data_IF_194928391688
#
_entry.id   IF_194928391688
#
_cell.length_a   1.000
_cell.length_b   1.000
_cell.length_c   1.000
_cell.angle_alpha   90.00
_cell.angle_beta   90.00
_cell.angle_gamma   90.00
#
_symmetry.space_group_name_H-M   'P 1'
#
loop_
_entity.id
_entity.type
_entity.pdbx_description
1 polymer ?
#
# COMPACT_ATOMS: atom_id res chain seq x y z
N UNK A 1 12.03 -0.76 -19.65
CA UNK A 1 12.54 -1.30 -18.17
C UNK A 1 12.34 0.16 -17.26
N UNK A 2 11.64 -0.28 -16.07
CA UNK A 2 11.70 0.35 -14.83
C UNK A 2 12.77 1.49 -14.60
N UNK A 3 12.80 2.53 -14.43
CA UNK A 3 13.69 3.07 -13.96
C UNK A 3 14.13 3.07 -12.37
N UNK A 4 15.26 3.78 -12.40
CA UNK A 4 15.43 4.01 -10.96
C UNK A 4 15.51 5.44 -10.26
N UNK A 5 15.49 6.39 -11.27
CA UNK A 5 15.33 7.86 -10.87
C UNK A 5 14.12 8.28 -10.13
N UNK A 6 14.10 8.06 -8.88
CA UNK A 6 13.12 8.45 -8.46
C UNK A 6 12.92 9.93 -7.68
N UNK A 7 12.04 10.91 -7.78
CA UNK A 7 11.77 12.15 -7.40
C UNK A 7 12.08 11.89 -5.84
N UNK A 8 12.94 12.87 -5.14
CA UNK A 8 13.41 12.95 -3.60
C UNK A 8 12.04 12.99 -2.77
N UNK A 9 11.13 13.74 -3.11
CA UNK A 9 9.48 13.51 -2.41
C UNK A 9 9.04 11.70 -2.02
N UNK A 10 9.33 11.24 -3.41
CA UNK A 10 8.88 9.68 -3.35
C UNK A 10 9.94 8.90 -2.11
N UNK A 11 10.88 8.95 -2.82
CA UNK A 11 11.96 8.49 -1.81
C UNK A 11 12.17 8.66 -0.10
N UNK A 12 11.76 9.89 0.11
CA UNK A 12 11.91 10.41 1.25
C UNK A 12 10.76 9.87 2.23
N UNK A 13 9.42 9.28 1.49
CA UNK A 13 8.56 8.99 2.12
C UNK A 13 8.24 7.47 2.14
N UNK A 14 8.60 6.93 1.20
CA UNK A 14 8.47 5.43 0.49
C UNK A 14 9.76 4.69 0.59
N UNK A 15 10.87 4.76 1.07
CA UNK A 15 11.61 4.32 1.05
C UNK A 15 11.86 3.92 2.57
N UNK A 16 10.96 4.47 3.51
CA UNK A 16 11.21 4.52 5.42
C UNK A 16 11.41 2.92 5.35
N UNK A 17 12.31 2.53 6.62
CA UNK A 17 12.08 1.22 7.03
C UNK A 17 12.07 1.38 8.53
N UNK A 18 11.52 0.54 9.42
CA UNK A 18 11.55 0.83 10.38
C UNK A 18 13.27 0.47 11.47
N UNK A 19 13.87 1.32 12.26
CA UNK A 19 14.70 1.57 12.85
C UNK A 19 15.47 -0.05 13.25
N UNK A 20 14.21 -0.84 13.90
CA UNK A 20 14.62 -1.92 14.74
C UNK A 20 14.15 -2.92 14.06
N UNK A 21 13.96 -3.16 12.36
CA UNK A 21 13.02 -4.15 11.32
C UNK A 21 14.43 -5.27 11.84
N UNK A 22 13.87 -6.58 12.04
CA UNK A 22 14.88 -7.65 12.12
C UNK A 22 15.27 -8.04 10.81
N UNK A 23 16.95 -8.40 11.07
CA UNK A 23 17.84 -8.55 9.64
C UNK A 23 17.63 -9.33 8.94
N UNK A 24 16.75 -10.41 9.20
CA UNK A 24 16.30 -11.43 8.39
C UNK A 24 15.20 -11.13 7.58
N UNK A 25 14.66 -10.12 7.81
CA UNK A 25 13.46 -9.49 6.71
C UNK A 25 14.07 -8.53 5.53
N UNK A 26 15.91 -7.92 6.07
CA UNK A 26 16.02 -7.38 4.89
C UNK A 26 16.80 -8.27 4.29
N UNK A 27 17.55 -9.36 4.98
CA UNK A 27 18.06 -10.64 3.69
C UNK A 27 17.41 -11.34 2.66
N UNK A 28 15.74 -11.59 3.46
CA UNK A 28 15.10 -11.97 2.86
C UNK A 28 14.73 -11.19 1.15
N UNK A 29 14.69 -9.76 1.05
CA UNK A 29 14.23 -9.46 0.26
C UNK A 29 15.72 -9.07 -0.78
N UNK A 30 16.51 -9.17 -0.14
CA UNK A 30 17.86 -8.97 -0.86
C UNK A 30 18.09 -10.44 -1.37
N UNK A 31 17.82 -11.82 -1.04
CA UNK A 31 17.97 -12.78 -1.31
C UNK A 31 16.98 -13.12 -3.01
N UNK A 32 15.76 -12.53 -2.48
CA UNK A 32 14.72 -12.80 -3.56
C UNK A 32 15.27 -11.98 -4.26
N UNK A 33 15.78 -10.75 -4.35
CA UNK A 33 16.24 -9.65 -5.68
C UNK A 33 17.38 -9.89 -6.19
N UNK A 34 18.21 -10.97 -5.13
CA UNK A 34 20.27 -11.12 -6.10
C UNK A 34 20.10 -11.01 -7.73
N UNK A 35 19.57 -11.90 -8.18
CA UNK A 35 19.78 -11.51 -9.33
C UNK A 35 18.63 -11.32 -10.42
N UNK A 36 18.00 -10.01 -9.99
CA UNK A 36 17.36 -9.39 -10.61
C UNK A 36 17.65 -7.94 -11.11
N UNK A 37 17.79 -7.12 -11.63
CA UNK A 37 18.37 -5.91 -12.12
C UNK A 37 17.00 -5.59 -12.11
N UNK A 38 16.12 -5.13 -12.46
CA UNK A 38 14.72 -4.51 -13.27
C UNK A 38 13.85 -4.44 -11.91
N UNK A 39 13.65 -2.75 -11.28
CA UNK A 39 13.03 -3.01 -9.98
C UNK A 39 11.34 -3.60 -10.30
N UNK A 40 11.07 -3.89 -11.44
CA UNK A 40 9.82 -4.33 -11.86
C UNK A 40 9.37 -5.99 -11.40
N UNK A 41 10.57 -6.34 -12.35
CA UNK A 41 11.07 -7.60 -12.17
C UNK A 41 10.94 -8.03 -10.41
N UNK A 42 11.59 -7.18 -9.70
CA UNK A 42 11.98 -7.52 -8.04
C UNK A 42 10.63 -7.71 -7.64
N UNK A 43 9.95 -6.61 -7.87
CA UNK A 43 8.33 -6.74 -7.24
C UNK A 43 7.73 -7.93 -7.42
N UNK A 44 7.64 -8.36 -8.58
CA UNK A 44 7.89 -9.83 -9.06
C UNK A 44 8.21 -10.71 -8.40
N UNK A 45 9.02 -10.75 -7.96
CA UNK A 45 9.87 -11.76 -7.38
C UNK A 45 9.15 -11.53 -6.38
N UNK A 46 8.99 -10.69 -5.25
CA UNK A 46 8.85 -10.88 -4.09
C UNK A 46 7.53 -11.03 -3.95
N UNK A 47 6.41 -10.41 -5.03
CA UNK A 47 5.01 -10.70 -4.90
C UNK A 47 4.51 -12.39 -4.98
N UNK A 48 5.49 -13.11 -5.74
CA UNK A 48 5.73 -14.48 -6.15
C UNK A 48 5.98 -15.54 -5.42
N UNK A 49 6.85 -14.47 -4.12
CA UNK A 49 7.07 -15.64 -2.92
C UNK A 49 6.55 -15.54 -1.90
N UNK A 50 5.67 -14.00 -1.69
CA UNK A 50 4.64 -13.95 -0.64
C UNK A 50 3.52 -14.90 -1.10
N UNK A 51 2.96 -14.98 -2.55
CA UNK A 51 1.84 -15.82 -2.89
C UNK A 51 1.95 -17.41 -2.90
N UNK A 52 3.35 -17.98 -2.35
CA UNK A 52 3.67 -19.24 -2.10
C UNK A 52 3.16 -19.93 -0.52
N UNK A 53 2.77 -18.55 0.44
CA UNK A 53 2.33 -18.51 2.02
C UNK A 53 0.90 -18.94 1.78
N UNK A 54 0.39 -19.56 2.82
CA UNK A 54 -0.46 -19.79 2.93
C UNK A 54 -1.51 -18.90 3.48
N UNK A 55 -2.88 -18.41 2.70
CA UNK A 55 -4.08 -17.40 3.49
C UNK A 55 -4.90 -17.83 4.63
N UNK A 56 -4.72 -17.48 5.94
CA UNK A 56 -5.70 -17.59 6.77
C UNK A 56 -5.99 -16.44 7.35
N UNK A 57 -7.41 -16.55 7.90
CA UNK A 57 -8.31 -15.28 8.91
C UNK A 57 -7.42 -15.92 10.54
N UNK A 58 -7.42 -17.16 10.76
CA UNK A 58 -7.07 -17.06 12.23
C UNK A 58 -5.70 -17.39 12.72
N UNK A 59 -4.96 -15.93 13.02
CA UNK A 59 -4.16 -16.24 13.01
C UNK A 59 -3.52 -15.32 14.45
N UNK A 60 -2.46 -16.06 15.47
CA UNK A 60 -1.63 -15.25 16.12
C UNK A 60 -2.34 -14.18 16.21
N UNK A 61 -2.08 -13.05 17.02
CA UNK A 61 -1.60 -12.09 17.07
C UNK A 61 -0.11 -11.80 17.40
N UNK A 62 1.00 -11.04 17.17
CA UNK A 62 2.34 -10.65 17.28
C UNK A 62 2.00 -10.38 18.87
N UNK A 63 3.24 -10.66 19.76
CA UNK A 63 3.77 -10.15 21.15
C UNK A 63 4.00 -8.39 20.67
N UNK A 64 3.45 -7.64 21.71
CA UNK A 64 3.84 -6.48 21.74
C UNK A 64 4.57 -5.63 21.31
N UNK A 65 5.86 -6.13 21.36
CA UNK A 65 7.33 -5.82 21.35
C UNK A 65 7.59 -6.61 19.65
N UNK A 66 6.88 -7.09 19.44
CA UNK A 66 7.29 -8.16 18.28
C UNK A 66 7.12 -7.18 16.66
N UNK A 67 8.16 -7.39 15.90
CA UNK A 67 7.90 -6.45 14.62
C UNK A 67 6.61 -7.06 13.80
N UNK A 68 5.61 -6.57 13.37
CA UNK A 68 4.77 -7.80 13.01
C UNK A 68 5.04 -8.48 11.13
N UNK A 69 5.93 -7.39 10.18
CA UNK A 69 6.36 -8.27 9.04
C UNK A 69 7.35 -9.52 9.16
N UNK A 70 8.35 -9.27 10.39
CA UNK A 70 8.54 -10.75 11.18
C UNK A 70 8.04 -12.03 11.66
N UNK A 71 6.93 -11.47 12.29
CA UNK A 71 6.17 -12.72 12.78
C UNK A 71 5.15 -13.06 11.58
N UNK A 72 4.66 -12.42 10.86
CA UNK A 72 4.56 -13.08 9.68
C UNK A 72 5.23 -13.87 9.12
N UNK A 73 6.38 -13.56 8.52
CA UNK A 73 6.97 -14.15 7.68
C UNK A 73 7.44 -15.06 8.31
N UNK A 74 8.54 -15.31 9.39
CA UNK A 74 8.90 -16.31 10.03
C UNK A 74 8.91 -17.47 11.21
N UNK A 75 7.11 -16.36 11.95
CA UNK A 75 6.84 -17.27 12.86
C UNK A 75 5.52 -18.02 12.64
N UNK A 76 4.49 -17.22 12.02
CA UNK A 76 3.26 -17.90 12.05
C UNK A 76 3.52 -18.31 10.21
N UNK A 77 4.07 -18.05 9.39
CA UNK A 77 4.14 -18.65 8.03
C UNK A 77 2.80 -18.09 7.01
N UNK A 78 1.62 -17.52 7.96
CA UNK A 78 0.27 -17.11 7.24
C UNK A 78 -0.14 -16.31 7.65
N UNK A 79 -1.40 -15.77 6.97
CA UNK A 79 -2.01 -14.32 7.05
C UNK A 79 -2.79 -14.35 5.98
N UNK A 80 -3.96 -13.04 6.18
CA UNK A 80 -4.69 -12.20 5.51
C UNK A 80 -4.28 -11.18 4.77
N UNK A 81 -4.79 -10.43 3.65
CA UNK A 81 -4.41 -9.26 3.13
C UNK A 81 -3.67 -7.98 3.80
N UNK A 82 -3.75 -7.85 4.59
CA UNK A 82 -3.07 -6.44 5.87
C UNK A 82 -1.71 -7.31 5.58
N UNK A 83 -1.08 -8.51 5.99
CA UNK A 83 -0.30 -9.21 6.42
C UNK A 83 1.20 -8.94 5.08
N UNK A 84 0.32 -9.43 3.61
CA UNK A 84 0.39 -9.66 2.48
C UNK A 84 1.10 -8.29 2.04
N UNK A 85 0.15 -7.37 2.10
CA UNK A 85 0.25 -6.12 1.80
C UNK A 85 1.13 -5.76 2.41
N UNK A 86 1.68 -5.28 3.87
CA UNK A 86 2.78 -5.08 4.50
C UNK A 86 3.92 -5.33 4.37
N UNK A 87 4.13 -7.16 4.14
CA UNK A 87 5.16 -7.60 4.09
C UNK A 87 5.55 -7.46 2.90
N UNK A 88 4.71 -7.29 2.03
CA UNK A 88 5.55 -6.85 0.40
C UNK A 88 6.04 -5.62 0.06
N UNK A 89 5.07 -4.45 0.89
CA UNK A 89 5.49 -2.86 1.22
C UNK A 89 7.24 -2.79 1.67
N UNK A 90 7.40 -3.56 3.05
CA UNK A 90 8.54 -3.14 3.55
C UNK A 90 9.62 -4.07 2.66
N UNK A 91 9.32 -4.81 2.01
CA UNK A 91 10.23 -6.43 1.26
C UNK A 91 10.59 -5.17 0.03
N UNK A 92 9.84 -4.59 -0.56
CA UNK A 92 10.25 -3.70 -1.50
C UNK A 92 10.67 -2.51 -0.47
N UNK A 93 10.70 -1.84 -0.02
CA UNK A 93 11.48 -1.10 0.40
C UNK A 93 12.75 -1.24 0.52
N UNK A 94 13.35 -2.46 1.36
CA UNK A 94 14.48 -3.18 1.49
C UNK A 94 15.50 -3.23 0.29
N UNK A 95 14.43 -3.72 -0.74
CA UNK A 95 14.93 -4.22 -2.36
C UNK A 95 15.49 -2.71 -2.86
N UNK A 96 15.18 -1.32 -2.38
CA UNK A 96 15.30 -0.11 -2.66
C UNK A 96 14.10 0.62 -3.58
N UNK A 97 12.84 0.11 -3.54
CA UNK A 97 11.58 0.23 -4.54
C UNK A 97 11.02 1.04 -3.66
N UNK A 98 10.35 2.17 -4.00
CA UNK A 98 9.66 2.61 -2.93
C UNK A 98 8.13 2.57 -3.28
N UNK A 99 7.34 2.21 -2.15
CA UNK A 99 6.30 1.48 -1.98
C UNK A 99 5.48 2.07 -1.01
N UNK A 100 3.98 1.52 -0.63
CA UNK A 100 3.67 1.44 0.34
C UNK A 100 2.10 0.48 0.29
N UNK A 101 2.03 -0.03 1.55
CA UNK A 101 0.19 -1.01 1.64
C UNK A 101 -0.92 0.18 1.41
N UNK A 102 -1.66 -0.77 0.69
CA UNK A 102 -3.03 0.23 0.43
C UNK A 102 -3.95 -0.45 0.88
N UNK A 103 -5.34 -0.15 1.83
CA UNK A 103 -5.88 -0.64 2.47
C UNK A 103 -7.55 0.44 1.48
N UNK A 104 -8.27 -0.34 1.10
CA UNK A 104 -9.56 -0.20 0.17
C UNK A 104 -10.61 -1.72 0.59
N UNK A 105 -11.44 -1.73 -1.00
CA UNK A 105 -11.91 -2.56 -1.26
C UNK A 105 -11.94 -3.49 -2.71
N UNK A 106 -11.95 -4.58 -2.62
CA UNK A 106 -12.00 -5.58 -3.83
C UNK A 106 -13.51 -6.57 -4.35
N UNK A 107 -14.35 -5.30 -4.78
CA UNK A 107 -15.67 -5.97 -5.29
C UNK A 107 -15.71 -7.09 -5.78
N UNK A 108 -16.49 -7.87 -5.63
CA UNK A 108 -16.44 -9.20 -6.98
C UNK A 108 -17.55 -9.16 -7.69
N UNK A 109 -18.67 -8.89 -6.99
CA UNK A 109 -19.98 -8.44 -7.46
C UNK A 109 -19.93 -7.77 -8.17
N UNK A 110 -20.88 -7.49 -9.77
CA UNK A 110 -21.15 -6.74 -10.80
C UNK A 110 -23.02 -6.57 -10.56
N UNK A 111 -23.27 -5.37 -10.64
CA UNK A 111 -24.69 -5.68 -10.89
C UNK A 111 -24.96 -4.84 -12.23
N UNK A 112 -25.19 -5.90 -13.20
CA UNK A 112 -25.53 -5.41 -14.41
C UNK A 112 -26.36 -4.69 -14.90
N UNK A 113 -27.80 -4.81 -14.32
CA UNK A 113 -29.15 -3.61 -14.14
C UNK A 113 -28.66 -1.93 -13.60
N UNK A 114 -27.93 -1.85 -12.72
CA UNK A 114 -26.94 -0.99 -12.27
C UNK A 114 -26.21 -0.31 -12.51
N UNK A 115 -25.15 -0.94 -13.18
CA UNK A 115 -24.26 -0.74 -13.95
C UNK A 115 -23.08 -0.47 -13.29
N UNK A 116 -22.81 -0.69 -11.65
CA UNK A 116 -21.99 -0.61 -10.52
C UNK A 116 -21.57 -2.37 -9.88
N UNK A 117 -20.66 -1.56 -8.92
CA UNK A 117 -20.09 -3.01 -7.86
C UNK A 117 -20.91 -2.88 -6.91
N UNK A 118 -21.52 -4.00 -6.34
CA UNK A 118 -21.61 -3.85 -5.07
C UNK A 118 -20.14 -3.96 -3.83
N UNK A 119 -20.51 -3.20 -3.24
CA UNK A 119 -19.12 -3.33 -2.47
C UNK A 119 -19.91 -3.72 -0.75
N UNK A 120 -19.35 -4.44 -0.21
CA UNK A 120 -19.68 -4.95 1.45
C UNK A 120 -18.17 -4.97 2.24
N UNK A 121 -18.61 -4.96 3.24
CA UNK A 121 -17.38 -4.85 4.40
C UNK A 121 -16.56 -6.24 4.27
N UNK A 122 -17.37 -7.10 3.83
CA UNK A 122 -16.61 -8.54 3.36
C UNK A 122 -15.76 -8.38 2.01
N UNK A 123 -15.20 -7.25 1.54
CA UNK A 123 -14.40 -6.51 0.42
C UNK A 123 -13.74 -6.08 0.75
N UNK A 124 -13.00 -6.14 2.00
CA UNK A 124 -12.36 -5.40 2.94
C UNK A 124 -11.12 -6.26 2.14
N UNK A 125 -9.86 -5.30 1.95
CA UNK A 125 -8.91 -6.03 1.29
C UNK A 125 -7.69 -4.55 1.28
N UNK A 126 -6.46 -5.33 1.48
CA UNK A 126 -4.94 -5.21 1.08
C UNK A 126 -4.46 -5.31 0.55
N UNK A 127 -3.65 -4.47 0.07
CA UNK A 127 -2.65 -4.87 -1.42
C UNK A 127 -1.41 -3.89 -1.38
N UNK A 128 -0.61 -3.66 -2.42
CA UNK A 128 0.87 -3.27 -2.34
C UNK A 128 0.80 -2.31 -3.54
N UNK A 129 1.29 -1.11 -3.20
CA UNK A 129 1.76 -0.16 -4.93
C UNK A 129 3.27 0.14 -4.67
N UNK A 130 3.89 -0.18 -5.76
CA UNK A 130 5.32 0.23 -6.20
C UNK A 130 5.56 1.54 -7.10
N UNK A 131 6.20 2.45 -6.42
CA UNK A 131 6.08 3.61 -7.48
C UNK A 131 7.38 3.36 -8.68
N UNK A 132 7.36 3.84 -9.71
CA UNK A 132 8.23 3.46 -11.17
C UNK A 132 8.15 4.86 -11.70
N UNK A 133 9.33 5.53 -12.06
CA UNK A 133 9.40 6.61 -12.48
C UNK A 133 9.29 6.29 -14.32
N UNK A 134 8.01 7.83 -14.89
CA UNK A 134 7.47 7.60 -16.12
C UNK A 134 6.33 6.72 -15.99
N UNK A 135 5.71 6.05 -14.74
CA UNK A 135 4.61 4.87 -14.72
C UNK A 135 3.73 5.12 -13.54
N UNK A 136 3.87 6.03 -12.25
CA UNK A 136 4.05 6.40 -11.38
C UNK A 136 3.21 5.25 -10.15
N UNK A 137 2.55 5.02 -9.67
CA UNK A 137 1.97 3.96 -8.67
C UNK A 137 1.51 2.75 -9.37
N UNK A 138 2.42 1.69 -9.41
CA UNK A 138 1.96 0.09 -9.77
C UNK A 138 1.21 -0.76 -8.59
N UNK A 139 -0.09 -1.24 -9.05
CA UNK A 139 -0.48 -2.22 -8.08
C UNK A 139 0.26 -3.69 -8.24
N UNK A 140 0.47 -4.58 -6.78
CA UNK A 140 0.89 -5.71 -6.58
C UNK A 140 -0.12 -6.30 -6.08
N UNK A 141 -0.68 -7.57 -6.32
CA UNK A 141 -1.68 -8.67 -5.21
C UNK A 141 -0.78 -9.49 -4.64
N UNK A 142 0.06 -9.40 -3.56
CA UNK A 142 0.89 -10.45 -3.07
C UNK A 142 -0.15 -11.48 -2.25
N UNK A 143 -1.44 -11.74 -1.92
CA UNK A 143 -2.34 -12.32 -1.75
C UNK A 143 -2.48 -13.39 -2.26
N UNK A 144 -2.67 -14.61 -1.93
CA UNK A 144 -2.83 -15.98 -3.07
C UNK A 144 -4.30 -16.16 -2.68
N UNK A 145 -4.50 -16.62 -3.92
CA UNK A 145 -6.09 -16.76 -4.38
C UNK A 145 -6.63 -15.09 -4.69
N UNK A 146 -5.93 -13.95 -4.75
CA UNK A 146 -6.55 -12.83 -5.41
C UNK A 146 -5.98 -12.88 -6.90
N UNK A 147 -6.43 -11.67 -7.32
CA UNK A 147 -6.24 -10.95 -8.55
C UNK A 147 -6.68 -9.34 -8.16
N UNK A 148 -5.70 -8.58 -8.55
CA UNK A 148 -6.27 -7.07 -8.76
C UNK A 148 -7.55 -7.30 -9.65
N UNK A 149 -8.57 -6.29 -9.65
CA UNK A 149 -9.68 -6.06 -10.19
C UNK A 149 -9.20 -5.59 -11.90
N UNK A 150 -9.39 -6.01 -12.74
CA UNK A 150 -9.06 -5.88 -14.19
C UNK A 150 -10.70 -4.78 -14.57
N UNK A 151 -9.90 -3.10 -13.94
CA UNK A 151 -10.69 -2.49 -14.42
C UNK A 151 -9.84 -1.80 -15.63
N UNK A 152 -10.25 -1.23 -16.59
CA UNK A 152 -9.62 -0.73 -17.70
C UNK A 152 -9.03 0.80 -16.61
N UNK A 153 -7.77 1.17 -16.19
CA UNK A 153 -7.89 2.37 -15.97
C UNK A 153 -8.24 3.26 -17.65
N UNK A 154 -9.19 3.66 -17.39
CA UNK A 154 -8.89 4.95 -18.73
C UNK A 154 -7.69 6.27 -18.05
N UNK A 155 -7.13 6.04 -19.49
CA UNK A 155 -5.61 7.14 -18.91
C UNK A 155 -6.44 7.95 -18.41
N UNK A 156 -6.01 8.49 -17.27
CA UNK A 156 -5.72 9.98 -16.69
C UNK A 156 -5.77 10.80 -17.28
N UNK A 157 -6.57 11.53 -17.93
CA UNK A 157 -6.53 12.91 -18.66
C UNK A 157 -5.20 13.49 -18.24
N UNK A 158 -4.34 14.04 -19.22
CA UNK A 158 -2.97 14.93 -18.56
C UNK A 158 -4.01 16.14 -17.74
N UNK A 159 -3.68 15.65 -16.44
CA UNK A 159 -3.86 16.80 -15.70
C UNK A 159 -2.36 17.56 -15.72
N UNK A 160 -1.95 18.05 -16.64
CA UNK A 160 -1.31 19.48 -16.94
C UNK A 160 -1.47 20.10 -15.40
N UNK A 161 -0.61 20.40 -14.10
CA UNK A 161 -1.22 21.33 -13.24
C UNK A 161 -1.20 22.57 -14.19
N UNK A 162 -3.14 22.76 -13.84
CA UNK A 162 -2.90 24.26 -14.48
C UNK A 162 -2.06 24.83 -13.74
N UNK A 163 -1.69 26.30 -14.06
CA UNK A 163 -1.09 27.31 -13.47
C UNK A 163 -1.37 27.68 -12.21
N UNK A 164 -0.70 28.15 -11.09
CA UNK A 164 -1.38 28.54 -9.85
C UNK A 164 -2.42 29.35 -9.49
N UNK A 165 -3.02 29.79 -10.69
CA UNK A 165 -4.15 31.22 -10.16
C UNK A 165 -5.47 30.69 -9.88
N UNK A 166 -5.55 29.34 -10.14
CA UNK A 166 -6.86 28.72 -10.28
C UNK A 166 -7.39 27.87 -8.80
N UNK A 167 -6.39 27.63 -7.96
CA UNK A 167 -6.85 27.18 -6.72
C UNK A 167 -7.49 27.95 -5.85
N UNK A 168 -8.77 28.36 -5.70
CA UNK A 168 -9.53 28.74 -4.82
C UNK A 168 -9.48 27.84 -3.58
N UNK A 169 -8.71 28.23 -2.24
CA UNK A 169 -8.48 27.34 -1.14
C UNK A 169 -9.45 27.05 -0.43
N UNK A 170 -10.50 25.78 -0.57
CA UNK A 170 -11.61 26.00 -0.03
C UNK A 170 -11.66 26.12 1.69
N UNK A 171 -10.97 26.11 1.97
CA UNK A 171 -10.69 27.34 4.31
C UNK A 171 -10.15 28.45 3.83
N UNK A 172 -11.06 29.10 3.18
CA UNK A 172 -10.67 30.42 3.80
C UNK A 172 -10.79 30.97 5.09
N UNK A 173 -10.09 30.92 5.59
CA UNK A 173 -10.10 31.28 7.24
C UNK A 173 -10.87 32.57 8.06
N UNK A 174 -11.49 32.97 7.36
CA UNK A 174 -12.41 34.02 7.69
C UNK A 174 -13.85 33.99 7.71
N UNK A 175 -14.45 32.96 7.39
CA UNK A 175 -15.72 32.18 8.32
C UNK A 175 -16.02 31.66 9.56
N UNK A 176 -14.67 31.75 10.26
CA UNK A 176 -15.27 31.45 12.01
C UNK A 176 -15.60 32.70 12.67
N UNK A 177 -16.77 33.32 12.49
CA UNK A 177 -17.42 34.09 13.93
C UNK A 177 -17.22 33.36 15.46
N UNK A 178 -16.59 34.16 15.94
CA UNK A 178 -16.46 33.71 17.11
C UNK A 178 -18.18 34.02 17.81
N UNK A 179 -18.57 32.61 17.99
CA UNK A 179 -19.61 31.97 19.03
C UNK A 179 -19.33 31.91 20.42
N UNK A 180 -19.27 33.25 20.82
CA UNK A 180 -19.67 33.75 22.70
C UNK A 180 -20.27 32.72 23.12
N UNK A 181 -20.15 31.68 23.35
CA UNK A 181 -21.38 30.71 24.12
C UNK A 181 -20.93 29.46 25.26
N UNK A 182 -19.52 29.20 25.18
CA UNK A 182 -19.22 27.84 26.05
C UNK A 182 -19.57 28.54 27.31
N UNK A 183 -20.57 28.08 28.47
CA UNK A 183 -20.56 27.87 29.78
C UNK A 183 -19.74 26.67 29.91
N UNK A 184 -18.57 26.92 31.28
CA UNK A 184 -18.27 25.77 31.87
C UNK A 184 -19.65 24.98 32.82
N UNK A 185 -20.04 23.83 32.69
CA UNK A 185 -20.58 22.71 33.61
C UNK A 185 -19.90 22.99 35.80
N UNK A 186 -20.78 23.67 36.18
CA UNK A 186 -20.26 22.90 37.65
C UNK A 186 -20.71 21.97 38.09
N UNK A 187 -19.32 21.14 38.81
CA UNK A 187 -20.00 19.73 39.51
C UNK A 187 -19.76 20.16 40.66
#
# INVERSE_FOLDING_TARGET
TAGTDYPGWVTDRYLQIPDELPTRVTDLALDLTRDVSNPYDKAKAIESYLRTLPYDLDIPAPDFDADGVDHFLFVVGRGYSDYFGSAMAVLMREAGIPARMVAGYAPREFDEEAENYIVREADSHGWAEAYFPDFGWVEFEPTPGRSLPSYVREPLLDTSPTTEEDVEDPFDEDEFEDDEGFEPFDL
#
